data_IF_752290105262
#
_entry.id   IF_752290105262
#
_cell.length_a   1.000
_cell.length_b   1.000
_cell.length_c   1.000
_cell.angle_alpha   90.00
_cell.angle_beta   90.00
_cell.angle_gamma   90.00
#
_symmetry.space_group_name_H-M   'P 1'
#
loop_
_entity.id
_entity.type
_entity.pdbx_description
1 polymer ?
#
# COMPACT_ATOMS: atom_id res chain seq x y z
N UNK A 1 4.58 78.81 -18.79
CA UNK A 1 6.09 78.77 -17.77
C UNK A 1 6.11 77.16 -17.55
N UNK A 2 6.84 76.41 -17.42
CA UNK A 2 7.93 76.55 -17.51
C UNK A 2 8.71 76.13 -15.97
N UNK A 3 9.49 74.72 -15.98
CA UNK A 3 9.56 74.66 -14.55
C UNK A 3 9.37 72.71 -15.15
N UNK A 4 10.42 71.81 -15.52
CA UNK A 4 11.49 71.40 -15.42
C UNK A 4 11.75 70.39 -14.32
N UNK A 5 11.72 69.21 -14.07
CA UNK A 5 12.99 68.36 -14.32
C UNK A 5 13.15 66.83 -13.85
N UNK A 6 13.70 66.06 -15.25
CA UNK A 6 14.62 65.39 -14.97
C UNK A 6 14.63 64.11 -13.78
N UNK A 7 14.39 62.73 -14.67
CA UNK A 7 15.54 61.93 -15.31
C UNK A 7 15.12 60.36 -15.47
N UNK A 8 15.79 60.05 -16.34
CA UNK A 8 15.67 58.96 -17.08
C UNK A 8 16.71 57.80 -15.88
N UNK A 9 15.78 56.53 -15.96
CA UNK A 9 16.30 55.36 -15.46
C UNK A 9 15.38 54.51 -15.40
N UNK A 10 15.95 53.30 -17.16
CA UNK A 10 15.85 51.88 -17.21
C UNK A 10 16.03 51.39 -16.23
N UNK A 11 15.00 50.38 -15.35
CA UNK A 11 14.90 49.59 -14.44
C UNK A 11 14.99 48.27 -14.71
N UNK A 12 15.74 46.96 -14.89
CA UNK A 12 16.14 46.09 -14.60
C UNK A 12 15.22 45.72 -13.34
N UNK A 13 14.04 44.69 -14.19
CA UNK A 13 12.92 44.20 -12.61
C UNK A 13 13.91 42.83 -12.81
N UNK A 14 15.10 42.54 -12.04
CA UNK A 14 15.04 40.86 -11.06
C UNK A 14 13.67 40.74 -10.66
N UNK A 15 12.94 39.52 -11.64
CA UNK A 15 11.66 38.77 -10.69
C UNK A 15 12.51 37.64 -10.56
N UNK A 16 13.51 37.78 -8.93
CA UNK A 16 13.45 36.98 -8.13
C UNK A 16 12.31 35.03 -8.29
N UNK A 17 12.85 34.57 -9.53
CA UNK A 17 12.84 33.31 -9.29
C UNK A 17 13.33 32.33 -8.17
N UNK A 18 12.40 32.43 -6.62
CA UNK A 18 12.69 31.66 -5.75
C UNK A 18 12.74 30.10 -6.29
N UNK A 19 13.79 29.39 -6.97
CA UNK A 19 13.91 28.30 -7.46
C UNK A 19 14.19 27.88 -6.19
N UNK A 20 13.47 27.50 -5.13
CA UNK A 20 13.40 26.80 -4.21
C UNK A 20 14.43 25.45 -4.16
N UNK A 21 15.28 25.40 -4.15
CA UNK A 21 16.33 23.93 -4.63
C UNK A 21 16.15 23.42 -3.53
N UNK A 22 15.04 22.57 -3.90
CA UNK A 22 14.48 21.26 -2.83
C UNK A 22 15.88 20.32 -2.81
N UNK A 23 16.75 20.61 -2.24
CA UNK A 23 17.81 19.67 -1.57
C UNK A 23 17.10 18.28 -1.60
N UNK A 24 17.00 17.71 -1.95
CA UNK A 24 16.54 16.15 -1.91
C UNK A 24 17.43 15.95 -1.08
N UNK A 25 17.32 15.93 0.55
CA UNK A 25 18.22 14.73 1.43
C UNK A 25 18.85 13.84 0.47
N UNK A 26 20.14 13.37 0.76
CA UNK A 26 21.28 12.41 0.14
C UNK A 26 20.53 11.11 0.95
N UNK A 27 19.95 11.27 2.06
CA UNK A 27 19.24 10.03 2.91
C UNK A 27 17.65 9.89 2.71
N UNK A 28 17.08 10.23 1.40
CA UNK A 28 15.85 9.67 1.17
C UNK A 28 15.77 8.74 0.30
N UNK A 29 14.83 7.80 0.13
CA UNK A 29 14.50 6.75 0.57
C UNK A 29 14.84 6.13 -1.31
N UNK A 30 16.04 5.89 -1.50
CA UNK A 30 16.69 5.04 -2.76
C UNK A 30 15.58 4.24 -3.70
N UNK A 31 14.64 4.82 -4.81
CA UNK A 31 14.16 3.53 -5.61
C UNK A 31 14.70 2.58 -6.58
N UNK A 32 14.28 2.01 -6.90
CA UNK A 32 14.63 0.75 -8.05
C UNK A 32 16.06 0.02 -7.04
N UNK A 33 15.77 0.10 -5.84
CA UNK A 33 17.16 -1.13 -5.12
C UNK A 33 16.80 -2.86 -5.29
N UNK A 34 15.98 -2.73 -5.42
CA UNK A 34 15.67 -4.08 -5.23
C UNK A 34 15.45 -4.95 -6.60
N UNK A 35 15.56 -6.32 -6.49
CA UNK A 35 15.56 -6.97 -8.19
C UNK A 35 14.20 -6.66 -9.28
N UNK A 36 15.23 -6.03 -10.46
CA UNK A 36 14.47 -5.89 -11.31
C UNK A 36 13.70 -4.27 -11.40
N UNK A 37 14.28 -3.70 -10.67
CA UNK A 37 14.21 -2.29 -10.40
C UNK A 37 12.91 -2.01 -9.20
N UNK A 38 12.79 -3.20 -8.29
CA UNK A 38 11.96 -3.07 -7.23
C UNK A 38 12.03 -2.38 -6.05
N UNK A 39 11.49 -1.84 -5.25
CA UNK A 39 11.30 -1.23 -4.30
C UNK A 39 12.65 -1.73 -3.01
N UNK A 40 12.35 -2.84 -2.66
CA UNK A 40 13.10 -3.40 -1.23
C UNK A 40 14.06 -4.19 -1.83
N UNK A 41 15.71 -3.56 -1.29
CA UNK A 41 16.37 -4.77 -1.64
C UNK A 41 16.66 -6.20 -1.10
N UNK A 42 17.59 -7.00 -1.29
CA UNK A 42 16.93 -8.68 -0.38
C UNK A 42 17.73 -8.28 1.47
N UNK A 43 18.57 -6.99 1.44
CA UNK A 43 18.80 -6.61 2.71
C UNK A 43 17.65 -5.72 3.45
N UNK A 44 16.74 -5.03 2.71
CA UNK A 44 15.34 -4.67 3.27
C UNK A 44 14.38 -5.69 3.35
N UNK A 45 13.95 -6.44 2.68
CA UNK A 45 13.73 -7.72 2.77
C UNK A 45 14.01 -8.74 4.40
N UNK A 46 14.90 -8.83 4.55
CA UNK A 46 15.80 -9.84 5.77
C UNK A 46 15.70 -8.44 7.08
N UNK A 47 15.70 -7.38 6.66
CA UNK A 47 15.42 -6.10 7.97
C UNK A 47 13.49 -6.24 8.14
N UNK A 48 12.91 -6.33 7.41
CA UNK A 48 11.44 -6.08 7.52
C UNK A 48 11.39 -7.62 8.41
N UNK A 49 11.71 -9.24 7.50
CA UNK A 49 11.27 -10.26 8.38
C UNK A 49 11.66 -10.38 9.55
N UNK A 50 12.92 -9.71 10.26
CA UNK A 50 13.33 -9.50 11.63
C UNK A 50 12.49 -8.84 12.47
N UNK A 51 12.15 -7.62 11.69
CA UNK A 51 11.25 -6.79 12.36
C UNK A 51 9.90 -7.29 12.65
N UNK A 52 9.33 -7.96 11.76
CA UNK A 52 7.97 -9.18 11.68
C UNK A 52 7.99 -9.70 12.83
N UNK A 53 9.41 -10.21 13.50
CA UNK A 53 9.14 -11.59 13.98
C UNK A 53 9.07 -10.68 15.86
N UNK A 54 9.19 -9.40 15.99
CA UNK A 54 9.10 -8.80 17.10
C UNK A 54 7.62 -8.43 17.25
N UNK A 55 6.87 -8.61 16.39
CA UNK A 55 5.36 -8.13 16.70
C UNK A 55 3.96 -8.83 17.11
N UNK A 56 3.90 -8.45 18.41
CA UNK A 56 3.04 -9.13 19.19
C UNK A 56 1.66 -9.86 18.31
N UNK A 57 1.79 -10.68 18.31
CA UNK A 57 0.42 -11.37 17.48
C UNK A 57 -1.11 -11.04 18.29
N UNK A 58 -2.42 -10.89 18.06
CA UNK A 58 -3.08 -10.46 18.99
C UNK A 58 -4.19 -12.28 18.70
N UNK A 59 -4.78 -12.78 19.55
CA UNK A 59 -5.73 -14.16 19.65
C UNK A 59 -6.80 -13.97 18.88
N UNK A 60 -6.51 -15.16 17.89
CA UNK A 60 -7.44 -14.67 16.51
C UNK A 60 -7.03 -14.32 15.38
N UNK A 61 -5.86 -13.94 15.00
CA UNK A 61 -5.07 -13.77 14.24
C UNK A 61 -3.98 -14.69 13.23
N UNK A 62 -4.04 -14.78 12.09
CA UNK A 62 -3.46 -15.67 11.76
C UNK A 62 -2.00 -15.77 11.42
N UNK A 63 -1.37 -16.74 12.06
CA UNK A 63 0.32 -16.61 12.28
C UNK A 63 0.61 -16.77 10.87
N UNK A 64 1.87 -16.11 10.92
CA UNK A 64 2.56 -15.84 9.35
C UNK A 64 3.57 -17.12 9.74
N UNK A 65 4.04 -17.67 8.41
CA UNK A 65 5.36 -18.70 8.79
C UNK A 65 6.14 -17.93 8.95
N UNK A 66 7.47 -18.79 9.25
CA UNK A 66 8.19 -17.99 10.19
C UNK A 66 9.39 -17.68 9.10
N UNK A 67 9.64 -17.75 8.01
CA UNK A 67 10.55 -17.72 7.29
C UNK A 67 9.70 -17.34 6.05
N UNK A 68 9.16 -16.10 6.06
CA UNK A 68 8.84 -15.63 4.90
C UNK A 68 8.94 -15.02 3.08
N UNK A 69 10.47 -14.96 3.71
CA UNK A 69 11.54 -14.92 2.75
C UNK A 69 12.16 -15.93 2.26
N UNK A 70 11.69 -17.50 2.91
CA UNK A 70 12.09 -18.29 2.37
C UNK A 70 10.66 -18.92 1.09
N UNK A 71 11.41 -19.57 0.00
CA UNK A 71 11.15 -19.63 -1.21
C UNK A 71 10.31 -21.24 -0.84
N UNK A 72 10.77 -21.93 0.55
CA UNK A 72 10.52 -23.49 0.34
C UNK A 72 9.10 -23.39 1.21
N UNK A 73 8.73 -22.38 1.82
CA UNK A 73 7.27 -22.45 2.44
C UNK A 73 6.36 -22.27 1.81
N UNK A 74 6.07 -22.53 0.52
CA UNK A 74 4.55 -22.25 0.36
C UNK A 74 4.67 -21.05 -0.09
N UNK A 75 3.20 -21.04 -0.90
CA UNK A 75 2.12 -19.48 -0.76
C UNK A 75 1.46 -19.06 0.27
N UNK A 76 1.19 -18.23 1.13
CA UNK A 76 0.50 -17.67 2.33
C UNK A 76 -0.95 -18.23 1.57
N UNK A 77 -1.92 -18.25 2.57
CA UNK A 77 -2.86 -18.59 2.34
C UNK A 77 -4.19 -16.97 2.69
N UNK A 78 -4.94 -16.74 2.30
CA UNK A 78 -5.49 -15.64 1.77
C UNK A 78 -5.92 -14.78 3.14
N UNK A 79 -6.17 -15.53 4.54
CA UNK A 79 -6.24 -15.08 6.04
C UNK A 79 -4.94 -14.73 6.35
N UNK A 80 -3.70 -15.42 5.74
CA UNK A 80 -2.48 -15.36 6.01
C UNK A 80 -1.90 -13.83 5.36
N UNK A 81 -2.16 -13.36 4.16
CA UNK A 81 -2.17 -12.19 3.24
C UNK A 81 -2.65 -11.18 4.02
N UNK A 82 -3.75 -11.47 4.25
CA UNK A 82 -4.94 -10.91 4.82
C UNK A 82 -4.38 -10.14 6.15
N UNK A 83 -3.87 -10.83 7.04
CA UNK A 83 -2.98 -10.83 8.19
C UNK A 83 -1.73 -9.91 8.41
N UNK A 84 -1.05 -10.38 6.82
CA UNK A 84 0.28 -9.73 6.63
C UNK A 84 -0.19 -8.19 6.51
N UNK A 85 -0.68 -7.87 5.35
CA UNK A 85 -1.02 -6.42 5.18
C UNK A 85 -2.00 -5.16 5.91
N UNK A 86 -2.76 -6.09 6.94
CA UNK A 86 -3.60 -5.35 7.96
C UNK A 86 -2.81 -5.15 9.28
N UNK A 87 -2.51 -5.77 9.24
CA UNK A 87 -1.21 -6.15 10.77
C UNK A 87 0.09 -5.92 10.94
N UNK A 88 0.56 -6.47 10.40
CA UNK A 88 2.28 -6.35 10.42
C UNK A 88 2.89 -5.43 9.45
N UNK A 89 2.09 -5.19 7.73
CA UNK A 89 2.95 -3.77 6.78
C UNK A 89 2.25 -2.76 7.74
N UNK A 90 1.69 -2.24 8.17
CA UNK A 90 1.51 -0.88 8.62
C UNK A 90 2.74 -1.25 10.46
N UNK A 91 3.03 -1.95 11.01
CA UNK A 91 3.49 -2.16 12.35
C UNK A 91 4.93 -2.24 11.70
N UNK A 92 5.33 -2.46 10.66
CA UNK A 92 7.07 -3.27 10.53
C UNK A 92 7.17 -1.82 9.56
N UNK A 93 6.64 -1.23 8.26
CA UNK A 93 6.61 -0.39 7.32
C UNK A 93 6.63 0.83 8.38
N UNK A 94 6.30 1.46 9.43
CA UNK A 94 6.75 2.46 10.23
C UNK A 94 7.38 2.32 10.83
N UNK A 95 7.85 1.49 11.77
CA UNK A 95 9.15 1.05 12.39
C UNK A 95 10.49 1.23 11.47
N UNK A 96 10.38 0.79 10.11
CA UNK A 96 11.64 0.66 9.03
C UNK A 96 11.52 2.17 8.29
N UNK A 97 11.20 2.54 8.37
CA UNK A 97 11.05 3.92 7.50
C UNK A 97 10.60 5.66 8.64
N UNK A 98 9.92 5.57 10.03
CA UNK A 98 10.15 6.14 10.86
C UNK A 98 11.08 6.25 12.12
N UNK A 99 12.20 7.17 11.40
CA UNK A 99 13.29 7.39 12.46
C UNK A 99 13.09 8.59 13.73
N UNK A 100 12.68 7.95 14.39
CA UNK A 100 13.09 8.71 15.91
C UNK A 100 11.68 10.19 15.97
N UNK A 101 12.33 11.06 15.95
CA UNK A 101 11.33 12.45 16.21
C UNK A 101 11.78 13.29 14.99
N UNK A 102 12.12 12.85 13.83
CA UNK A 102 12.73 13.43 12.50
C UNK A 102 11.08 13.73 11.78
N UNK A 103 10.87 14.79 11.02
CA UNK A 103 9.49 15.47 10.51
C UNK A 103 10.19 14.58 9.03
N UNK A 104 8.63 13.78 8.16
CA UNK A 104 8.78 13.35 7.21
C UNK A 104 8.45 14.16 6.40
N UNK A 105 8.72 14.84 5.23
CA UNK A 105 8.78 15.33 4.11
C UNK A 105 7.56 14.88 3.40
N UNK A 106 6.15 15.10 2.98
CA UNK A 106 5.33 14.34 2.15
C UNK A 106 5.64 14.18 0.68
N UNK A 107 6.41 15.16 0.22
CA UNK A 107 6.89 15.33 -1.28
C UNK A 107 8.04 14.01 -1.47
N UNK A 108 9.06 13.64 -0.03
CA UNK A 108 10.03 12.86 -0.36
C UNK A 108 9.67 11.17 -0.84
N UNK A 109 10.12 10.47 -1.62
CA UNK A 109 10.19 9.13 -1.90
C UNK A 109 9.78 8.43 -0.72
N UNK A 110 10.12 8.56 0.67
CA UNK A 110 9.95 7.94 1.82
C UNK A 110 8.23 8.08 2.04
N UNK A 111 8.35 9.44 2.47
CA UNK A 111 6.52 10.15 2.52
C UNK A 111 5.73 9.59 1.35
N UNK A 112 5.71 9.64 0.17
CA UNK A 112 5.12 9.26 -0.96
C UNK A 112 5.06 7.55 -0.66
N UNK A 113 5.81 7.14 -0.24
CA UNK A 113 5.97 5.61 -0.32
C UNK A 113 4.85 4.81 1.09
N UNK A 114 5.40 5.41 2.07
CA UNK A 114 4.47 5.51 3.44
C UNK A 114 2.73 5.92 3.02
N UNK A 115 2.51 6.63 2.50
CA UNK A 115 1.26 7.46 1.66
C UNK A 115 0.43 6.00 0.95
N UNK A 116 1.28 5.61 -0.20
CA UNK A 116 1.19 4.43 -0.96
C UNK A 116 0.92 3.46 -0.41
N UNK A 117 1.37 2.80 1.02
CA UNK A 117 1.62 1.96 1.54
C UNK A 117 0.08 1.97 2.31
N UNK A 118 0.04 3.43 3.09
CA UNK A 118 -1.42 3.72 4.18
C UNK A 118 -2.61 3.49 3.12
N UNK A 119 -2.45 4.05 1.86
CA UNK A 119 -3.91 3.87 0.95
C UNK A 119 -3.89 2.54 0.21
N UNK A 120 -3.17 1.23 -0.48
CA UNK A 120 -3.34 0.36 -0.36
C UNK A 120 -3.80 -0.92 0.74
N UNK A 121 -3.31 -0.46 2.58
CA UNK A 121 -4.15 -1.18 3.44
C UNK A 121 -5.54 -0.77 3.70
N UNK A 122 -5.78 0.86 3.24
CA UNK A 122 -7.35 1.20 3.72
C UNK A 122 -8.04 0.90 2.12
N UNK A 123 -7.69 0.44 1.14
CA UNK A 123 -8.83 -0.69 0.18
C UNK A 123 -8.45 -1.78 0.54
N UNK A 124 -7.73 -2.70 1.60
CA UNK A 124 -7.65 -3.98 1.74
C UNK A 124 -8.73 -4.04 3.15
N UNK A 125 -8.81 -3.23 3.92
CA UNK A 125 -9.29 -3.07 5.21
C UNK A 125 -11.01 -2.44 4.78
N UNK A 126 -11.24 -1.46 3.95
CA UNK A 126 -12.82 -1.73 3.33
C UNK A 126 -13.27 -2.75 2.55
N UNK A 127 -12.33 -3.24 1.73
CA UNK A 127 -12.31 -4.44 0.64
C UNK A 127 -12.75 -5.80 1.99
N UNK A 128 -12.07 -5.92 2.83
CA UNK A 128 -12.22 -6.93 3.42
C UNK A 128 -13.17 -6.60 5.29
N UNK A 129 -14.15 -4.96 5.10
CA UNK A 129 -14.75 -5.05 5.81
C UNK A 129 -15.74 -6.31 6.19
N UNK A 130 -16.21 -5.79 8.05
CA UNK A 130 -17.85 -6.91 7.83
C UNK A 130 -18.72 -5.96 8.39
N UNK A 131 -18.46 -4.69 8.56
CA UNK A 131 -19.62 -3.72 8.35
C UNK A 131 -19.74 -2.60 7.67
N UNK A 132 -20.35 -2.61 6.28
CA UNK A 132 -20.63 -1.23 5.18
C UNK A 132 -21.18 0.05 5.93
N UNK A 133 -20.20 1.00 5.91
CA UNK A 133 -21.00 2.64 6.34
C UNK A 133 -20.91 3.22 5.23
N UNK A 134 -21.40 4.25 5.31
CA UNK A 134 -21.85 5.55 4.12
C UNK A 134 -20.58 6.22 4.06
N UNK A 135 -19.70 6.28 2.84
CA UNK A 135 -18.37 6.68 2.69
C UNK A 135 -17.63 5.90 2.53
N UNK A 136 -17.35 4.68 2.96
CA UNK A 136 -16.78 3.29 2.60
C UNK A 136 -15.63 3.19 1.29
N UNK A 137 -17.27 3.23 0.41
CA UNK A 137 -17.03 2.77 -1.32
C UNK A 137 -16.38 4.46 -2.17
N UNK A 138 -16.61 5.27 -1.45
CA UNK A 138 -15.87 6.86 -1.72
C UNK A 138 -14.00 6.87 -1.39
N UNK A 139 -14.20 6.30 0.18
CA UNK A 139 -13.09 6.05 0.74
C UNK A 139 -12.00 4.75 0.35
N UNK A 140 -12.57 3.93 -0.33
CA UNK A 140 -11.80 2.73 -1.00
C UNK A 140 -11.73 3.12 -2.88
N UNK A 141 -12.30 4.22 -3.15
CA UNK A 141 -12.24 4.27 -4.58
C UNK A 141 -11.07 5.66 -4.66
N UNK A 142 -11.02 6.66 -3.75
CA UNK A 142 -10.05 7.58 -3.63
C UNK A 142 -8.58 6.88 -3.19
N UNK A 143 -8.63 6.15 -2.48
CA UNK A 143 -7.30 5.45 -2.17
C UNK A 143 -6.43 5.12 -2.63
N UNK A 144 -7.75 3.87 -3.57
CA UNK A 144 -7.14 3.32 -5.11
C UNK A 144 -6.70 3.80 -5.99
N UNK A 145 -7.32 4.86 -6.47
CA UNK A 145 -6.95 6.03 -7.16
C UNK A 145 -5.56 6.56 -7.03
N UNK A 146 -5.35 7.24 -5.48
CA UNK A 146 -4.07 7.63 -5.39
C UNK A 146 -3.15 6.71 -5.33
N UNK A 147 -3.29 5.36 -4.52
CA UNK A 147 -2.54 4.05 -4.52
C UNK A 147 -2.06 4.06 -6.37
N UNK A 148 -2.74 3.68 -7.30
CA UNK A 148 -2.09 3.73 -8.50
C UNK A 148 -1.38 4.56 -9.40
N UNK A 149 -1.85 6.07 -9.06
CA UNK A 149 -0.94 6.82 -9.30
C UNK A 149 0.30 6.64 -8.88
N UNK A 150 0.48 7.01 -7.50
CA UNK A 150 1.76 6.81 -6.75
C UNK A 150 2.42 5.48 -6.55
N UNK A 151 2.26 4.33 -7.15
CA UNK A 151 2.82 3.25 -7.51
C UNK A 151 3.62 3.39 -9.10
N UNK A 152 2.78 4.40 -10.01
CA UNK A 152 3.80 4.49 -11.11
C UNK A 152 4.46 5.70 -10.89
N UNK A 153 4.62 6.28 -10.01
CA UNK A 153 5.80 6.86 -9.36
C UNK A 153 7.29 5.98 -8.69
N UNK A 154 6.48 5.52 -7.72
CA UNK A 154 7.40 4.51 -6.76
C UNK A 154 8.11 3.51 -7.32
N UNK A 155 7.23 2.65 -8.50
CA UNK A 155 7.79 1.55 -8.80
C UNK A 155 8.18 1.25 -10.15
N UNK A 156 8.83 2.35 -10.93
CA UNK A 156 9.23 2.80 -12.11
C UNK A 156 8.21 2.57 -13.43
N UNK A 157 6.96 2.55 -13.43
CA UNK A 157 5.89 2.32 -14.21
C UNK A 157 5.74 1.02 -14.60
N UNK A 158 4.89 -0.21 -13.16
CA UNK A 158 5.19 -1.16 -12.77
C UNK A 158 3.76 -1.88 -14.10
N UNK A 159 4.07 -2.78 -14.79
CA UNK A 159 3.32 -3.78 -15.87
C UNK A 159 1.49 -3.89 -14.91
N UNK A 160 0.60 -3.44 -15.34
CA UNK A 160 -0.49 -3.54 -14.87
C UNK A 160 -1.16 -5.11 -14.82
N UNK A 161 -1.34 -5.59 -13.52
CA UNK A 161 -2.04 -7.17 -13.46
C UNK A 161 -3.27 -7.24 -13.36
N UNK A 162 -3.89 -8.23 -13.51
CA UNK A 162 -5.25 -8.39 -14.38
C UNK A 162 -6.23 -8.22 -12.34
N UNK A 163 -5.37 -8.36 -11.49
CA UNK A 163 -5.74 -8.65 -10.17
C UNK A 163 -5.69 -6.83 -9.90
N UNK A 164 -5.30 -5.91 -10.00
CA UNK A 164 -5.04 -4.40 -10.03
C UNK A 164 -6.20 -3.71 -11.61
N UNK A 165 -6.56 -4.29 -12.23
CA UNK A 165 -8.09 -4.07 -12.56
C UNK A 165 -8.98 -4.71 -12.14
N UNK A 166 -8.92 -5.61 -11.49
CA UNK A 166 -9.89 -6.31 -10.99
C UNK A 166 -10.60 -5.24 -9.53
N UNK A 167 -9.29 -4.92 -8.93
CA UNK A 167 -9.98 -3.84 -8.18
C UNK A 167 -10.38 -2.49 -8.12
N UNK A 168 -10.52 -2.35 -9.62
CA UNK A 168 -10.88 -0.63 -9.56
C UNK A 168 -12.47 -1.22 -9.71
N UNK A 169 -13.31 -2.28 -9.65
CA UNK A 169 -14.76 -2.75 -9.96
C UNK A 169 -15.26 -2.82 -8.11
N UNK A 170 -14.06 -2.61 -7.40
CA UNK A 170 -14.34 -3.43 -5.73
C UNK A 170 -15.65 -2.31 -5.67
N UNK A 171 -15.44 -1.16 -5.90
CA UNK A 171 -16.38 0.28 -5.28
C UNK A 171 -18.12 -0.13 -5.92
N UNK A 172 -17.72 -0.94 -7.63
CA UNK A 172 -19.19 -1.14 -7.73
C UNK A 172 -19.58 -2.42 -7.24
N UNK A 173 -18.97 -3.69 -6.79
CA UNK A 173 -19.09 -4.80 -6.04
C UNK A 173 -19.80 -4.22 -4.72
N UNK A 174 -19.08 -3.01 -3.99
CA UNK A 174 -19.44 -2.94 -2.76
C UNK A 174 -21.08 -2.43 -2.70
N UNK A 175 -21.59 -1.75 -3.70
CA UNK A 175 -22.23 -0.86 -3.58
C UNK A 175 -23.82 -1.69 -4.37
N UNK A 176 -23.51 -3.14 -5.30
CA UNK A 176 -24.10 -4.33 -5.53
C UNK A 176 -24.61 -5.38 -5.12
N UNK A 177 -23.31 -5.33 -3.85
CA UNK A 177 -23.75 -7.18 -3.07
C UNK A 177 -23.24 -6.61 -1.64
N UNK A 178 -23.43 -5.80 -1.29
CA UNK A 178 -22.98 -4.92 0.26
C UNK A 178 -21.79 -5.75 1.12
N UNK A 179 -21.33 -6.50 1.64
CA UNK A 179 -20.20 -6.92 2.45
C UNK A 179 -19.62 -7.72 1.26
N UNK A 180 -18.61 -7.69 0.78
CA UNK A 180 -17.54 -8.77 0.00
C UNK A 180 -16.96 -9.83 0.19
N UNK A 181 -17.03 -9.98 1.76
CA UNK A 181 -16.69 -10.57 2.64
C UNK A 181 -17.98 -12.30 2.72
N UNK A 182 -18.89 -11.50 2.32
CA UNK A 182 -20.55 -12.35 2.34
C UNK A 182 -19.99 -13.02 1.17
N UNK A 183 -19.96 -12.38 0.22
CA UNK A 183 -19.85 -13.27 -0.98
C UNK A 183 -18.57 -13.57 -1.75
N UNK A 184 -17.61 -13.69 -1.24
CA UNK A 184 -16.56 -14.65 -1.86
C UNK A 184 -16.35 -15.51 -1.13
N UNK A 185 -15.30 -16.07 -2.26
CA UNK A 185 -15.05 -17.59 -2.43
C UNK A 185 -15.11 -18.92 -1.20
N UNK A 186 -14.64 -17.92 -0.15
CA UNK A 186 -14.21 -18.53 1.37
C UNK A 186 -15.33 -19.43 1.62
N UNK A 187 -16.31 -19.07 2.07
CA UNK A 187 -17.22 -20.43 2.50
C UNK A 187 -17.49 -21.63 1.82
N UNK A 188 -17.32 -20.90 0.10
CA UNK A 188 -17.28 -22.14 -0.90
C UNK A 188 -16.42 -23.41 -0.84
N UNK A 189 -15.05 -22.51 -0.38
CA UNK A 189 -13.72 -23.27 -0.37
C UNK A 189 -14.00 -24.44 0.84
N UNK A 190 -14.48 -23.88 1.94
CA UNK A 190 -14.48 -24.25 3.43
C UNK A 190 -15.19 -25.74 3.14
N UNK A 191 -16.38 -24.56 2.63
CA UNK A 191 -17.69 -26.38 2.18
C UNK A 191 -17.28 -27.24 1.33
N UNK A 192 -16.57 -27.03 0.14
CA UNK A 192 -15.51 -28.28 -0.64
C UNK A 192 -14.63 -29.27 0.34
N UNK A 193 -13.94 -28.04 1.31
CA UNK A 193 -12.65 -29.35 2.08
C UNK A 193 -13.99 -29.70 2.80
N UNK A 194 -14.76 -29.48 3.46
CA UNK A 194 -15.95 -30.47 4.28
C UNK A 194 -16.45 -31.65 3.28
N UNK A 195 -16.86 -31.34 2.15
CA UNK A 195 -17.17 -32.48 1.10
C UNK A 195 -16.37 -33.46 1.10
N UNK A 196 -15.04 -33.45 1.03
CA UNK A 196 -14.31 -33.76 0.24
C UNK A 196 -13.08 -34.70 1.74
N UNK A 197 -13.70 -34.56 2.83
CA UNK A 197 -13.62 -35.08 4.42
C UNK A 197 -14.87 -36.16 4.34
N UNK A 198 -15.85 -36.09 3.97
CA UNK A 198 -17.14 -37.21 4.15
C UNK A 198 -16.88 -37.90 3.34
N UNK A 199 -16.91 -39.46 3.99
CA UNK A 199 -16.39 -40.82 3.21
C UNK A 199 -17.41 -41.33 2.73
N UNK A 200 -17.65 -40.70 1.23
CA UNK A 200 -19.18 -41.50 0.47
C UNK A 200 -18.39 -42.93 0.12
N UNK A 201 -18.36 -44.13 0.87
CA UNK A 201 -18.38 -45.46 0.49
C UNK A 201 -18.75 -46.00 -0.83
N UNK A 202 -18.65 -44.81 -1.61
CA UNK A 202 -19.78 -45.30 -3.42
C UNK A 202 -20.85 -45.84 -3.11
N UNK A 203 -21.47 -45.97 -2.53
CA UNK A 203 -23.02 -46.43 -2.02
C UNK A 203 -23.64 -45.89 -2.26
N UNK A 204 -24.34 -46.02 -3.87
CA UNK A 204 -25.77 -44.88 -4.25
C UNK A 204 -26.82 -45.63 -3.53
N UNK A 205 -27.39 -45.28 -2.98
CA UNK A 205 -29.20 -45.79 -2.25
C UNK A 205 -29.80 -46.41 -3.24
#
# INVERSE_FOLDING_TARGET
MRGDEQVLRKGDNEEDGDESNIGLDDDDLKLGQGVGGGLMSQGSIQIFCNVMLTVIIPTGASRLPTDLSSAKNGCLKASQWLTLYTLFMPLVILDMYIEGKGTIHVESNRGRFLQNTGDLIQCLQTACTRVLRDGHVERFYNAYSRYTVTSRQLFNNPRVKPNQHYALHIPEELKIWGLLMGVAEFPGERMIGILQKISTNGKIG
#
